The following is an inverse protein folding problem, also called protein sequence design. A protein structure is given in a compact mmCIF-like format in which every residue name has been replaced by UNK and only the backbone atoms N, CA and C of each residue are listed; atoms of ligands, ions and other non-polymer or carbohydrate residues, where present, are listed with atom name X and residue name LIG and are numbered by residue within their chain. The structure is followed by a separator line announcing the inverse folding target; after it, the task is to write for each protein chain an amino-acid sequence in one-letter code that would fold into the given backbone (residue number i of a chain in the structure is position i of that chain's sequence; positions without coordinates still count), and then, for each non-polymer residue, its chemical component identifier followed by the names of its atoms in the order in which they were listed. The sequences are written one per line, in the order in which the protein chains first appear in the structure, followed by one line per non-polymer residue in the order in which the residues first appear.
data_IF_904188939416
#
_entry.id   IF_904188939416
#
_cell.length_a   1.000
_cell.length_b   1.000
_cell.length_c   1.000
_cell.angle_alpha   90.00
_cell.angle_beta   90.00
_cell.angle_gamma   90.00
#
_symmetry.space_group_name_H-M   'P 1'
#
loop_
_entity.id
_entity.type
_entity.pdbx_description
1 polymer ?
#
# COMPACT_ATOMS: atom_id res chain seq x y z
N UNK A 1 -18.99 6.00 -25.02
CA UNK A 1 -18.29 5.74 -23.80
C UNK A 1 -17.09 5.83 -24.37
N UNK A 2 -16.22 6.46 -23.34
CA UNK A 2 -15.04 6.97 -23.37
C UNK A 2 -14.20 5.57 -23.36
N UNK A 3 -13.48 4.62 -24.15
CA UNK A 3 -12.37 3.99 -23.67
C UNK A 3 -11.30 4.28 -23.02
N UNK A 4 -11.71 4.78 -21.88
CA UNK A 4 -10.16 5.29 -21.15
C UNK A 4 -9.80 4.14 -20.96
N UNK A 5 -8.56 3.99 -20.71
CA UNK A 5 -7.87 2.54 -20.22
C UNK A 5 -7.84 2.23 -18.38
N UNK A 6 -7.68 1.23 -18.39
CA UNK A 6 -9.01 0.29 -17.08
C UNK A 6 -7.77 0.44 -16.24
N UNK A 7 -8.31 0.77 -14.90
CA UNK A 7 -7.50 0.78 -13.25
C UNK A 7 -7.44 -0.46 -13.20
N UNK A 8 -6.17 -0.85 -12.11
CA UNK A 8 -5.84 -1.74 -11.63
C UNK A 8 -6.11 -1.85 -10.44
N UNK A 9 -7.33 -2.81 -10.13
CA UNK A 9 -7.98 -2.75 -9.11
C UNK A 9 -7.61 -4.47 -8.00
N UNK A 10 -7.16 -3.71 -7.11
CA UNK A 10 -6.39 -4.96 -6.45
C UNK A 10 -7.14 -4.82 -5.07
N UNK A 11 -7.75 -6.59 -5.15
CA UNK A 11 -8.42 -6.80 -3.58
C UNK A 11 -7.64 -7.17 -3.02
N UNK A 12 -8.01 -6.44 -1.79
CA UNK A 12 -6.79 -6.73 -0.36
C UNK A 12 -7.49 -7.94 0.37
N UNK A 13 -7.44 -9.26 0.38
CA UNK A 13 -7.98 -10.13 0.85
C UNK A 13 -8.57 -10.35 2.14
N UNK A 14 -7.87 -9.82 3.05
CA UNK A 14 -8.10 -10.13 4.47
C UNK A 14 -8.53 -8.61 4.81
N UNK A 15 -8.27 -7.31 4.15
CA UNK A 15 -7.79 -6.02 5.28
C UNK A 15 -7.00 -5.49 6.48
N UNK A 16 -6.48 -6.95 6.56
CA UNK A 16 -5.51 -6.71 7.21
C UNK A 16 -3.74 -5.74 7.02
N UNK A 17 -3.36 -5.14 8.08
CA UNK A 17 -2.32 -4.18 7.89
C UNK A 17 -1.19 -5.29 7.58
N UNK A 18 -1.06 -6.57 8.34
CA UNK A 18 0.02 -7.49 8.53
C UNK A 18 0.51 -8.82 7.62
N UNK A 19 -1.00 -8.96 6.80
CA UNK A 19 -0.85 -9.84 6.40
C UNK A 19 -2.11 -10.32 5.40
N UNK A 20 -1.71 -10.08 3.84
CA UNK A 20 -2.95 -10.09 3.25
C UNK A 20 -1.93 -10.23 1.34
N UNK A 21 -2.78 -10.56 0.68
CA UNK A 21 -2.66 -10.67 -0.52
C UNK A 21 -3.72 -9.69 -1.05
N UNK A 22 -2.97 -8.72 -1.83
CA UNK A 22 -3.49 -8.04 -3.05
C UNK A 22 -3.63 -8.77 -4.81
N UNK A 23 -4.43 -8.69 -5.07
CA UNK A 23 -4.89 -9.68 -6.22
C UNK A 23 -5.55 -8.22 -7.40
N UNK A 24 -4.82 -8.13 -8.22
CA UNK A 24 -5.93 -7.43 -9.91
C UNK A 24 -6.82 -8.09 -10.00
N UNK A 25 -7.95 -7.97 -9.81
CA UNK A 25 -9.17 -7.98 -11.14
C UNK A 25 -9.24 -8.63 -12.10
N UNK A 26 -8.16 -8.64 -13.00
CA UNK A 26 -7.88 -8.64 -14.28
C UNK A 26 -6.91 -9.56 -14.22
N UNK A 27 -6.19 -10.10 -13.43
CA UNK A 27 -4.95 -10.69 -13.03
C UNK A 27 -3.20 -10.13 -13.80
N UNK A 28 -3.74 -8.83 -13.55
CA UNK A 28 -2.15 -7.83 -14.61
C UNK A 28 -1.14 -7.86 -13.21
N UNK A 29 -1.34 -7.62 -11.64
CA UNK A 29 -0.46 -7.60 -10.71
C UNK A 29 -0.62 -8.10 -9.68
N UNK A 30 0.09 -8.60 -8.57
CA UNK A 30 -0.39 -9.57 -7.81
C UNK A 30 0.97 -8.62 -6.93
N UNK A 31 0.62 -8.83 -5.63
CA UNK A 31 1.52 -8.26 -4.13
C UNK A 31 1.20 -9.27 -3.16
N UNK A 32 2.24 -9.19 -2.15
CA UNK A 32 1.51 -10.06 -0.87
C UNK A 32 2.30 -8.88 0.09
N UNK A 33 1.61 -8.66 0.92
CA UNK A 33 2.00 -7.98 2.36
C UNK A 33 2.00 -9.15 3.72
N UNK A 34 3.36 -9.40 4.19
CA UNK A 34 3.53 -10.42 5.05
C UNK A 34 4.11 -9.99 6.39
N UNK A 35 3.77 -9.81 7.56
CA UNK A 35 4.78 -9.92 8.83
C UNK A 35 5.17 -11.02 9.33
N UNK A 36 6.45 -11.64 9.59
CA UNK A 36 6.37 -12.31 10.68
C UNK A 36 6.63 -12.05 12.06
N UNK A 37 5.56 -13.20 12.43
CA UNK A 37 5.27 -13.03 13.71
C UNK A 37 5.72 -12.64 15.18
N UNK A 38 7.48 -13.01 14.81
CA UNK A 38 8.03 -12.60 16.01
C UNK A 38 8.97 -11.29 15.72
N UNK A 39 8.54 -10.59 14.23
CA UNK A 39 9.57 -9.51 14.19
C UNK A 39 8.17 -8.09 13.28
N UNK A 40 9.23 -7.23 13.95
CA UNK A 40 8.75 -6.28 13.67
C UNK A 40 8.54 -5.41 12.11
N UNK A 41 9.36 -6.38 11.03
CA UNK A 41 9.32 -6.01 10.03
C UNK A 41 8.20 -6.76 9.40
N UNK A 42 7.62 -5.88 8.16
CA UNK A 42 6.39 -6.56 7.25
C UNK A 42 7.43 -6.29 5.85
N UNK A 43 6.96 -7.11 4.96
CA UNK A 43 7.56 -7.44 3.57
C UNK A 43 6.54 -7.58 2.88
N UNK A 44 7.21 -6.63 1.58
CA UNK A 44 6.18 -7.02 0.64
C UNK A 44 6.80 -7.35 -0.44
N UNK A 45 6.52 -8.47 -1.11
CA UNK A 45 6.03 -9.63 -2.22
C UNK A 45 5.47 -8.89 -3.79
N UNK A 46 6.71 -8.87 -4.71
CA UNK A 46 5.66 -9.06 -5.78
C UNK A 46 5.85 -10.61 -6.04
N UNK A 47 4.44 -10.72 -6.62
CA UNK A 47 3.85 -12.06 -6.78
C UNK A 47 3.76 -12.35 -8.30
N UNK A 48 3.96 -13.52 -8.82
CA UNK A 48 3.77 -13.78 -10.13
C UNK A 48 2.55 -14.33 -10.60
N UNK A 49 1.39 -14.46 -9.70
CA UNK A 49 -0.06 -15.26 -10.15
C UNK A 49 -0.63 -15.09 -8.74
N UNK A 50 -2.05 -14.81 -9.02
CA UNK A 50 -2.89 -14.80 -7.95
C UNK A 50 -2.65 -15.88 -6.65
N UNK A 51 -3.12 -15.17 -5.67
CA UNK A 51 -3.46 -16.26 -4.42
C UNK A 51 -3.99 -17.05 -4.46
N UNK A 52 -4.00 -18.66 -4.23
CA UNK A 52 -4.68 -19.96 -3.81
C UNK A 52 -4.96 -19.75 -2.69
N UNK A 53 -6.11 -20.22 -2.46
CA UNK A 53 -6.60 -21.15 -0.67
C UNK A 53 -5.98 -22.22 -0.27
N UNK A 54 -4.48 -22.58 -0.93
CA UNK A 54 -3.13 -23.27 -0.46
C UNK A 54 -1.97 -22.55 -0.35
N UNK A 55 -1.93 -21.44 -0.60
CA UNK A 55 -0.92 -20.92 -0.17
C UNK A 55 -0.18 -20.43 1.33
N UNK A 56 -1.36 -20.07 1.72
CA UNK A 56 -1.17 -19.50 3.45
C UNK A 56 -0.48 -20.45 4.53
N UNK A 57 0.15 -21.77 3.93
CA UNK A 57 0.93 -22.72 4.43
C UNK A 57 1.78 -23.06 4.38
N UNK A 58 2.63 -22.30 2.86
CA UNK A 58 3.89 -22.87 2.40
C UNK A 58 5.03 -21.34 3.03
N UNK A 59 6.49 -22.06 3.18
CA UNK A 59 7.38 -20.62 3.76
C UNK A 59 7.62 -20.48 2.00
N UNK A 60 7.46 -19.17 2.36
CA UNK A 60 8.14 -18.15 1.06
C UNK A 60 9.33 -18.16 0.72
N UNK A 61 9.14 -18.99 -0.74
CA UNK A 61 11.16 -18.80 -1.27
C UNK A 61 11.43 -17.70 -2.38
N UNK A 62 10.29 -16.97 -2.14
CA UNK A 62 10.80 -15.71 -2.93
C UNK A 62 11.28 -14.31 -2.00
N UNK A 63 11.99 -13.78 -2.52
CA UNK A 63 13.25 -12.53 -1.63
C UNK A 63 11.60 -11.44 -1.86
N UNK A 64 11.81 -10.42 -0.89
CA UNK A 64 11.02 -9.71 -0.70
C UNK A 64 11.69 -8.13 -1.53
N UNK A 65 10.34 -7.33 -2.13
CA UNK A 65 11.10 -6.05 -3.04
C UNK A 65 11.05 -5.17 -1.95
N UNK A 66 10.40 -5.13 -1.30
CA UNK A 66 10.14 -4.16 0.12
C UNK A 66 10.09 -4.47 1.67
N UNK A 67 10.93 -4.19 1.86
CA UNK A 67 11.20 -4.54 3.98
C UNK A 67 10.64 -3.17 4.45
N UNK A 68 10.08 -3.24 5.10
CA UNK A 68 9.51 -2.16 6.65
C UNK A 68 9.94 -2.75 7.84
N UNK A 69 10.99 -2.00 8.41
CA UNK A 69 11.02 -2.32 9.84
C UNK A 69 10.84 -1.20 10.67
N UNK A 70 9.54 -1.60 11.46
CA UNK A 70 9.39 -0.96 12.16
C UNK A 70 9.91 -0.77 13.72
N UNK A 71 10.05 0.04 14.68
CA UNK A 71 10.73 -0.58 15.88
C UNK A 71 10.05 -1.39 16.72
N UNK A 72 10.31 -1.30 18.13
CA UNK A 72 9.59 -2.60 18.44
C UNK A 72 8.54 -2.04 19.48
N UNK A 73 8.70 -0.89 20.15
CA UNK A 73 7.03 -0.20 19.83
C UNK A 73 6.36 0.26 18.99
N UNK A 74 6.77 -0.03 17.79
CA UNK A 74 5.42 -0.46 16.17
C UNK A 74 6.10 1.44 15.73
N UNK A 75 6.89 2.12 16.48
CA UNK A 75 6.98 3.70 15.73
C UNK A 75 7.75 3.09 14.53
N UNK A 76 7.78 4.49 13.91
CA UNK A 76 8.21 4.13 12.17
C UNK A 76 10.00 4.14 12.14
N UNK A 77 10.38 2.97 11.80
CA UNK A 77 11.74 2.51 11.56
C UNK A 77 12.00 3.07 10.15
N UNK A 78 12.50 1.73 9.59
CA UNK A 78 13.51 2.25 7.95
C UNK A 78 12.13 1.22 7.24
N UNK A 79 12.45 2.29 5.62
CA UNK A 79 11.92 1.07 4.71
C UNK A 79 13.11 0.83 3.54
N UNK A 80 13.24 -0.01 3.10
CA UNK A 80 14.17 -0.75 2.43
C UNK A 80 13.45 -1.57 0.44
N UNK A 81 14.16 -0.30 -0.10
CA UNK A 81 13.85 -1.41 -0.92
C UNK A 81 14.68 -1.87 -1.87
N UNK A 82 14.37 -3.25 -2.15
CA UNK A 82 15.33 -4.41 -2.87
C UNK A 82 15.18 -4.44 -4.21
N UNK A 83 16.04 -3.86 -4.97
CA UNK A 83 16.20 -4.02 -6.44
C UNK A 83 17.64 -4.59 -7.16
N UNK A 84 17.44 -5.25 -7.95
CA UNK A 84 18.73 -6.17 -8.81
C UNK A 84 19.83 -5.17 -8.51
N UNK A 85 19.65 -3.71 -8.78
CA UNK A 85 21.32 -3.05 -8.15
C UNK A 85 21.38 -3.07 -7.07
N UNK A 86 20.92 -3.23 -5.49
CA UNK A 86 21.24 -3.32 -4.47
C UNK A 86 19.69 -2.87 -3.67
N UNK A 87 20.01 -2.73 -2.19
CA UNK A 87 19.13 -2.31 -1.50
C UNK A 87 19.37 -0.67 -1.13
N UNK A 88 18.12 -0.38 -1.49
CA UNK A 88 18.17 1.30 -1.15
C UNK A 88 17.26 1.60 -0.20
N UNK A 89 17.98 2.24 1.12
CA UNK A 89 17.21 2.37 2.69
C UNK A 89 17.05 3.69 2.60
N UNK A 90 16.27 4.43 3.70
CA UNK A 90 15.97 5.66 4.43
C UNK A 90 14.87 5.44 5.48
N UNK A 91 14.97 6.03 6.35
CA UNK A 91 13.86 6.65 7.22
C UNK A 91 12.36 6.59 6.68
N UNK A 92 11.65 5.90 7.55
CA UNK A 92 10.07 5.89 6.95
C UNK A 92 9.60 7.56 7.27
N UNK A 93 10.45 7.99 8.22
CA UNK A 93 9.58 9.92 8.36
C UNK A 93 10.33 10.92 7.55
N UNK A 94 11.39 9.98 6.50
CA UNK A 94 11.98 11.08 5.53
C UNK A 94 11.25 10.46 4.14
N UNK A 95 11.08 8.98 4.01
CA UNK A 95 10.31 9.07 3.03
C UNK A 95 8.81 9.35 2.72
N UNK A 96 7.88 9.39 3.93
CA UNK A 96 6.69 9.57 4.18
C UNK A 96 6.48 11.12 5.60
N UNK A 97 6.79 12.02 4.91
CA UNK A 97 6.37 13.76 5.70
C UNK A 97 5.33 13.66 5.53
N UNK A 98 5.00 14.58 7.14
CA UNK A 98 4.02 15.62 7.11
C UNK A 98 3.73 16.56 6.19
N UNK A 99 2.75 16.72 5.80
CA UNK A 99 2.54 17.86 4.60
C UNK A 99 2.02 18.98 5.01
N UNK A 100 2.22 19.26 6.38
CA UNK A 100 2.70 20.33 7.10
C UNK A 100 2.91 20.21 8.83
N UNK A 101 3.44 20.86 9.55
CA UNK A 101 3.85 20.84 10.87
C UNK A 101 2.64 20.89 11.74
N UNK A 102 1.64 21.24 11.17
CA UNK A 102 0.51 21.48 12.26
C UNK A 102 -0.56 20.44 11.07
N UNK A 103 -0.19 19.60 10.21
CA UNK A 103 -1.16 19.08 9.41
C UNK A 103 -1.24 17.81 10.67
N UNK A 104 -2.88 16.42 10.48
CA UNK A 104 -3.27 15.75 10.95
C UNK A 104 -2.10 14.56 10.54
N UNK A 105 -1.23 13.51 11.43
CA UNK A 105 -0.20 12.86 10.60
C UNK A 105 -0.62 11.76 9.77
N UNK A 106 -1.95 11.74 9.42
CA UNK A 106 -2.62 10.66 8.02
C UNK A 106 -2.98 11.62 7.36
N UNK A 107 -2.09 12.91 7.08
CA UNK A 107 -1.79 13.31 5.90
C UNK A 107 -0.77 13.57 5.72
N UNK A 108 -0.12 12.75 4.72
CA UNK A 108 1.55 12.84 4.44
C UNK A 108 1.71 12.70 2.75
N UNK A 109 3.22 12.98 2.99
CA UNK A 109 3.67 13.04 0.89
C UNK A 109 4.87 12.45 1.27
N UNK A 110 4.93 12.06 0.02
CA UNK A 110 6.68 11.23 -0.66
C UNK A 110 6.07 11.76 -1.66
N UNK A 111 7.83 11.28 -2.07
CA UNK A 111 8.41 11.63 -3.60
C UNK A 111 8.26 10.53 -4.35
N UNK A 112 7.77 10.32 -5.84
CA UNK A 112 7.64 9.19 -6.07
C UNK A 112 8.98 9.31 -7.03
N UNK A 113 9.51 7.92 -7.74
CA UNK A 113 10.67 7.60 -8.45
C UNK A 113 10.78 8.21 -9.75
N UNK A 114 9.45 8.85 -10.14
CA UNK A 114 9.01 10.00 -10.99
C UNK A 114 9.24 11.48 -10.89
N UNK A 115 9.76 11.53 -9.80
CA UNK A 115 10.52 12.85 -8.68
C UNK A 115 8.80 13.90 -8.79
N UNK A 116 7.89 13.32 -8.80
CA UNK A 116 6.69 14.27 -8.06
C UNK A 116 6.73 13.87 -7.26
N UNK A 117 5.90 14.65 -6.27
CA UNK A 117 5.31 14.69 -5.07
C UNK A 117 3.78 14.10 -5.16
N UNK A 118 3.34 12.94 -3.93
CA UNK A 118 2.26 12.47 -3.86
C UNK A 118 1.79 12.09 -2.39
N UNK A 119 0.67 12.61 -2.16
CA UNK A 119 -0.28 12.65 -0.83
C UNK A 119 -1.18 11.67 -0.41
N UNK A 120 -0.82 10.92 0.70
CA UNK A 120 -2.09 10.33 1.03
C UNK A 120 -3.15 11.26 2.09
N UNK A 121 -3.85 11.28 2.14
CA UNK A 121 -5.11 11.57 2.93
C UNK A 121 -6.04 10.66 3.64
N UNK A 122 -6.24 10.46 4.79
CA UNK A 122 -7.36 10.21 5.27
C UNK A 122 -9.13 10.18 5.73
N UNK A 123 -9.80 9.28 5.03
CA UNK A 123 -10.65 9.48 4.65
C UNK A 123 -11.74 11.26 4.47
N UNK A 124 -10.30 11.57 3.29
CA UNK A 124 -10.72 12.99 3.03
C UNK A 124 -11.88 12.70 1.70
N UNK A 125 -12.26 11.93 0.92
CA UNK A 125 -13.16 11.87 0.04
C UNK A 125 -14.34 10.29 0.82
N UNK A 126 -15.69 10.91 0.59
CA UNK A 126 -16.46 9.88 1.27
C UNK A 126 -16.58 8.53 0.46
N UNK A 127 -16.80 7.47 1.19
CA UNK A 127 -16.25 6.13 1.05
C UNK A 127 -15.19 5.70 0.39
N UNK A 128 -14.16 6.42 0.54
CA UNK A 128 -12.97 5.95 0.16
C UNK A 128 -11.63 5.92 2.00
N UNK A 129 -11.05 5.35 2.09
CA UNK A 129 -10.73 5.46 3.71
C UNK A 129 -9.44 5.70 3.52
N UNK A 130 -8.36 5.69 2.42
CA UNK A 130 -7.61 6.82 1.87
C UNK A 130 -7.21 6.98 0.32
N UNK A 131 -7.07 8.21 0.28
CA UNK A 131 -7.37 8.76 -1.19
C UNK A 131 -5.93 9.41 -1.29
N UNK A 132 -5.23 9.14 -2.43
CA UNK A 132 -3.94 9.88 -2.73
C UNK A 132 -3.65 10.52 -4.33
N UNK A 133 -2.99 11.79 -3.83
CA UNK A 133 -3.52 12.61 -5.07
C UNK A 133 -2.24 13.22 -5.71
N UNK A 134 -1.96 13.62 -6.03
CA UNK A 134 -0.59 14.19 -7.08
C UNK A 134 -0.86 15.79 -6.18
N UNK A 135 0.33 16.15 -5.76
CA UNK A 135 0.70 17.24 -4.38
C UNK A 135 0.12 18.24 -5.36
N UNK A 136 0.55 19.05 -6.19
CA UNK A 136 0.00 20.32 -6.91
C UNK A 136 -1.35 20.48 -7.00
N UNK A 137 -1.84 19.45 -8.34
CA UNK A 137 -2.55 19.61 -8.85
C UNK A 137 -4.18 18.49 -8.25
N UNK A 138 -3.96 18.08 -6.90
CA UNK A 138 -4.66 16.93 -6.40
C UNK A 138 -5.34 16.22 -7.65
N UNK A 139 -4.86 15.74 -8.27
CA UNK A 139 -5.00 14.42 -9.46
C UNK A 139 -5.19 13.07 -8.69
N UNK A 140 -6.29 12.72 -8.99
CA UNK A 140 -6.70 11.17 -8.40
C UNK A 140 -5.22 10.08 -9.31
N UNK A 141 -4.84 9.85 -7.80
CA UNK A 141 -3.76 8.39 -8.70
C UNK A 141 -3.85 7.12 -8.00
N UNK A 142 -4.32 6.96 -6.38
CA UNK A 142 -5.07 5.70 -6.24
C UNK A 142 -5.98 6.18 -4.84
N UNK A 143 -6.53 5.06 -4.67
CA UNK A 143 -7.43 4.98 -3.62
C UNK A 143 -7.47 3.63 -2.87
N UNK A 144 -7.73 3.34 -1.39
CA UNK A 144 -8.00 2.59 -0.74
C UNK A 144 -9.50 2.30 -0.07
N UNK A 145 -10.03 1.61 -0.21
CA UNK A 145 -11.46 1.27 0.09
C UNK A 145 -11.80 0.03 1.22
N UNK A 146 -11.64 0.21 1.79
CA UNK A 146 -11.89 -0.72 3.40
C UNK A 146 -13.73 -1.11 3.25
N UNK A 147 -14.01 -2.32 3.02
CA UNK A 147 -15.36 -2.43 3.69
C UNK A 147 -16.03 -2.40 4.62
N UNK A 148 -17.20 -1.78 4.89
CA UNK A 148 -17.76 -1.53 5.51
C UNK A 148 -18.42 -2.15 6.51
N UNK A 149 -18.63 -1.93 7.67
CA UNK A 149 -18.87 -3.22 8.51
C UNK A 149 -20.41 -3.98 8.38
N UNK A 150 -21.33 -3.37 7.67
CA UNK A 150 -22.69 -3.44 7.11
C UNK A 150 -22.84 -3.59 6.04
N UNK A 151 -22.15 -3.95 5.21
CA UNK A 151 -22.04 -3.86 3.51
C UNK A 151 -21.82 -5.08 3.56
N UNK A 152 -22.84 -6.54 3.26
CA UNK A 152 -22.43 -7.77 3.01
C UNK A 152 -21.87 -8.14 1.60
N UNK A 153 -21.02 -8.76 1.50
CA UNK A 153 -20.43 -9.27 0.26
C UNK A 153 -20.06 -10.74 -0.08
N UNK A 154 -20.01 -10.89 -1.02
CA UNK A 154 -20.25 -12.45 -1.80
C UNK A 154 -19.44 -12.65 -2.66
N UNK A 155 -18.20 -13.80 -2.21
CA UNK A 155 -17.00 -14.20 -3.48
C UNK A 155 -15.96 -13.15 -3.54
N UNK A 156 -15.83 -12.31 -2.40
CA UNK A 156 -14.95 -11.42 -2.88
C UNK A 156 -14.95 -10.71 -0.96
N UNK A 157 -13.61 -10.16 -0.65
CA UNK A 157 -13.43 -9.52 0.65
C UNK A 157 -13.79 -7.86 0.82
N UNK A 158 -14.33 -7.20 -0.58
CA UNK A 158 -14.86 -6.04 -0.21
C UNK A 158 -14.27 -4.71 0.04
N UNK A 159 -12.41 -4.86 0.49
CA UNK A 159 -11.37 -3.90 0.04
C UNK A 159 -10.64 -4.04 -1.01
N UNK A 160 -10.24 -2.80 -1.41
CA UNK A 160 -9.83 -2.72 -2.86
C UNK A 160 -8.53 -1.50 -2.86
N UNK A 161 -7.27 -1.23 -2.99
CA UNK A 161 -6.62 -0.60 -3.42
C UNK A 161 -6.92 -0.40 -5.08
N UNK A 162 -7.16 0.60 -5.04
CA UNK A 162 -7.34 0.99 -6.93
C UNK A 162 -6.45 1.83 -7.31
N UNK A 163 -5.46 1.78 -8.43
CA UNK A 163 -4.25 2.33 -8.70
C UNK A 163 -4.97 2.86 -10.57
N UNK A 164 -4.86 4.00 -10.99
CA UNK A 164 -5.08 5.05 -12.07
C UNK A 164 -4.11 4.35 -12.60
N UNK A 165 -4.45 4.11 -14.32
CA UNK A 165 -3.74 3.52 -15.24
C UNK A 165 -2.23 4.36 -14.89
N UNK A 166 -2.64 5.80 -15.49
CA UNK A 166 -1.39 6.85 -15.72
C UNK A 166 0.07 6.42 -14.25
N UNK A 167 -0.58 5.49 -13.07
CA UNK A 167 0.54 5.57 -11.98
C UNK A 167 0.38 4.40 -11.70
N UNK A 168 0.33 3.48 -12.53
CA UNK A 168 0.95 2.17 -12.19
C UNK A 168 2.03 1.68 -12.20
N UNK A 169 3.17 2.70 -12.82
CA UNK A 169 4.31 2.15 -12.70
C UNK A 169 4.93 2.59 -11.45
N UNK A 170 4.25 3.50 -10.62
CA UNK A 170 4.46 3.54 -9.42
C UNK A 170 3.85 2.59 -7.81
N UNK A 171 3.16 1.48 -8.94
CA UNK A 171 2.71 0.98 -7.81
C UNK A 171 3.26 -0.15 -6.42
N UNK A 172 4.94 -0.14 -6.90
CA UNK A 172 5.13 -0.62 -5.31
C UNK A 172 5.24 0.28 -4.33
N UNK A 173 5.99 1.69 -4.73
CA UNK A 173 5.70 2.68 -4.21
C UNK A 173 4.51 3.36 -3.25
N UNK A 174 3.37 3.31 -4.16
CA UNK A 174 1.88 3.09 -3.87
C UNK A 174 1.63 2.22 -2.26
N UNK A 175 1.79 0.80 -3.34
CA UNK A 175 1.13 -0.22 -2.15
C UNK A 175 2.12 0.01 -0.64
N UNK A 176 3.50 0.08 -0.80
CA UNK A 176 4.44 0.23 0.57
C UNK A 176 4.23 1.38 1.06
N UNK A 177 3.65 3.10 0.29
CA UNK A 177 3.42 4.00 1.13
C UNK A 177 2.19 3.84 1.57
N UNK A 178 1.17 3.52 1.20
CA UNK A 178 -0.60 3.01 1.66
C UNK A 178 -0.16 2.35 3.07
N UNK A 179 0.89 1.03 2.99
CA UNK A 179 1.23 0.02 3.70
C UNK A 179 1.45 1.08 5.36
N UNK A 180 2.58 1.65 5.07
CA UNK A 180 2.77 2.95 6.15
C UNK A 180 2.03 3.70 6.14
N UNK A 181 1.10 4.04 5.60
CA UNK A 181 -0.04 4.86 6.21
C UNK A 181 -1.30 4.16 7.00
N UNK A 182 -1.53 3.07 6.91
CA UNK A 182 -2.30 1.85 7.28
C UNK A 182 -1.55 1.91 8.52
N UNK A 183 -0.50 1.45 8.85
CA UNK A 183 0.28 1.36 10.14
C UNK A 183 0.38 2.32 10.99
N UNK A 184 0.21 3.77 10.58
CA UNK A 184 0.39 5.05 11.10
C UNK A 184 -1.02 5.31 11.83
N UNK A 185 -2.22 5.04 11.20
CA UNK A 185 -3.35 5.04 11.66
C UNK A 185 -3.66 4.14 12.55
N UNK A 186 -3.06 2.84 12.50
CA UNK A 186 -3.50 1.79 13.26
C UNK A 186 -2.42 2.08 15.02
N UNK A 187 -1.82 2.41 14.95
CA UNK A 187 -0.50 2.78 16.28
C UNK A 187 -0.70 4.50 16.11
N UNK A 188 -1.47 5.27 15.98
CA UNK A 188 -1.63 6.33 16.62
C UNK A 188 -0.45 7.49 16.55
N UNK A 189 0.24 7.22 15.46
CA UNK A 189 1.58 7.94 14.97
C UNK A 189 1.70 9.11 14.59
#
# INVERSE_FOLDING_TARGET
MQRGPLPYILEDRTGANTGSDFDDIYDRLFFRVARSPSQTATMIYNMHRRASRHRDSLPFTQDPIVVLDFLHDESLGTVSFIRPAGRISQAMSKYLRKTSLFASSLSRKFTGSDGREYRWSYRSVDGQEWTCTTGAENYLVAHYDLKKPDVRVYGVSGHTLTIYEAFVHMAVELMTSLTIMRHIAQHNL
#
